data_IF_757015207731
#
_entry.id   IF_757015207731
#
_cell.length_a   1.000
_cell.length_b   1.000
_cell.length_c   1.000
_cell.angle_alpha   90.00
_cell.angle_beta   90.00
_cell.angle_gamma   90.00
#
_symmetry.space_group_name_H-M   'P 1'
#
loop_
_entity.id
_entity.type
_entity.pdbx_description
1 polymer ?
#
# COMPACT_ATOMS: atom_id res chain seq x y z
N UNK A 1 -3.84 -28.34 -0.52
CA UNK A 1 -3.11 -28.66 -1.87
C UNK A 1 -3.50 -29.54 -2.44
N UNK A 2 -3.63 -30.20 -3.52
CA UNK A 2 -3.63 -31.61 -4.44
C UNK A 2 -2.05 -31.71 -4.90
N UNK A 3 -1.83 -32.66 -5.90
CA UNK A 3 -0.92 -32.80 -6.90
C UNK A 3 -0.79 -31.97 -8.18
N UNK A 4 -1.45 -31.76 -8.32
CA UNK A 4 -2.10 -30.52 -9.50
C UNK A 4 -1.69 -29.14 -8.98
N UNK A 5 -1.15 -29.07 -7.89
CA UNK A 5 -1.34 -27.67 -7.47
C UNK A 5 -3.11 -27.04 -7.36
N UNK A 6 -3.79 -27.31 -7.37
CA UNK A 6 -5.80 -26.77 -7.04
C UNK A 6 -5.62 -26.92 -5.48
N UNK A 7 -6.53 -26.13 -5.45
CA UNK A 7 -6.68 -25.92 -3.52
C UNK A 7 -8.44 -25.77 -3.50
N UNK A 8 -8.28 -26.86 -2.22
CA UNK A 8 -9.58 -26.77 -1.87
C UNK A 8 -9.78 -25.88 -0.31
N UNK A 9 -11.09 -25.43 -0.20
CA UNK A 9 -11.42 -24.67 0.71
C UNK A 9 -12.38 -25.44 1.67
N UNK A 10 -12.39 -25.42 3.24
CA UNK A 10 -13.01 -25.57 3.96
C UNK A 10 -13.66 -25.01 4.73
N UNK A 11 -15.25 -24.85 4.67
CA UNK A 11 -15.91 -23.37 5.54
C UNK A 11 -16.39 -24.07 6.72
N UNK A 12 -16.36 -23.86 7.82
CA UNK A 12 -16.85 -24.20 9.60
C UNK A 12 -18.31 -24.38 8.83
N UNK A 13 -18.59 -25.65 9.06
CA UNK A 13 -20.44 -26.12 9.31
C UNK A 13 -21.38 -25.18 10.32
N UNK A 14 -20.82 -24.72 10.96
CA UNK A 14 -22.26 -23.57 11.75
C UNK A 14 -22.13 -22.66 10.90
N UNK A 15 -21.41 -22.09 9.73
CA UNK A 15 -21.05 -21.02 9.29
C UNK A 15 -22.73 -20.51 8.41
N UNK A 16 -23.10 -22.10 8.18
CA UNK A 16 -24.85 -22.05 7.41
C UNK A 16 -26.27 -21.22 8.49
N UNK A 17 -25.56 -21.05 9.54
CA UNK A 17 -26.63 -20.47 10.49
C UNK A 17 -26.12 -18.72 10.45
N UNK A 18 -25.38 -18.58 9.71
CA UNK A 18 -25.39 -16.89 9.75
C UNK A 18 -25.69 -15.62 8.59
N UNK A 19 -26.67 -14.68 8.95
CA UNK A 19 -26.73 -14.44 7.97
C UNK A 19 -25.29 -13.46 6.98
N UNK A 20 -24.44 -12.81 8.15
CA UNK A 20 -23.35 -12.08 7.30
C UNK A 20 -22.42 -12.86 8.24
N UNK A 21 -21.02 -12.90 7.69
CA UNK A 21 -19.61 -13.30 8.51
C UNK A 21 -18.68 -11.80 8.02
N UNK A 22 -17.71 -11.69 8.36
CA UNK A 22 -16.71 -11.11 8.61
C UNK A 22 -15.56 -11.59 8.01
N UNK A 23 -15.20 -11.15 6.97
CA UNK A 23 -13.62 -11.69 6.05
C UNK A 23 -12.48 -11.65 6.33
N UNK A 24 -11.28 -11.45 6.90
CA UNK A 24 -10.37 -10.88 7.27
C UNK A 24 -9.06 -11.53 5.68
N UNK A 25 -8.99 -11.11 4.57
CA UNK A 25 -7.90 -11.49 3.93
C UNK A 25 -6.39 -10.78 3.76
N UNK A 26 -4.90 -11.34 4.19
CA UNK A 26 -3.81 -10.92 3.49
C UNK A 26 -3.61 -11.75 2.74
N UNK A 27 -3.59 -11.07 1.24
CA UNK A 27 -3.00 -11.52 -0.13
C UNK A 27 -2.08 -11.31 -0.12
N UNK A 28 -1.14 -12.15 -0.18
CA UNK A 28 0.47 -11.96 -0.60
C UNK A 28 0.85 -12.59 -2.46
N UNK A 29 -0.72 -13.35 -2.49
CA UNK A 29 0.07 -13.99 -4.19
C UNK A 29 -1.06 -14.36 -4.75
N UNK A 30 -1.61 -14.71 -6.31
CA UNK A 30 -2.72 -15.07 -6.94
C UNK A 30 -3.11 -16.37 -6.63
N UNK A 31 -2.41 -17.09 -5.29
CA UNK A 31 -3.50 -18.23 -4.81
C UNK A 31 -4.39 -17.42 -3.30
N UNK A 32 -3.72 -16.39 -2.99
CA UNK A 32 -4.79 -15.91 -1.99
C UNK A 32 -5.99 -15.04 -2.81
N UNK A 33 -6.12 -14.51 -3.99
CA UNK A 33 -7.63 -14.40 -4.85
C UNK A 33 -8.02 -15.23 -5.15
N UNK A 34 -7.55 -16.46 -5.70
CA UNK A 34 -8.42 -18.01 -5.79
C UNK A 34 -9.10 -18.19 -4.17
N UNK A 35 -8.09 -18.33 -3.41
CA UNK A 35 -8.93 -18.62 -2.06
C UNK A 35 -9.94 -17.75 -1.56
N UNK A 36 -10.07 -16.27 -2.05
CA UNK A 36 -11.14 -15.41 -1.29
C UNK A 36 -12.02 -15.69 -2.72
N UNK A 37 -12.13 -16.41 -4.12
CA UNK A 37 -12.94 -16.57 -5.02
C UNK A 37 -14.03 -17.63 -4.41
N UNK A 38 -13.13 -18.43 -3.92
CA UNK A 38 -13.92 -20.19 -3.41
C UNK A 38 -14.81 -19.71 -2.00
N UNK A 39 -14.00 -19.05 -1.42
CA UNK A 39 -14.80 -18.66 -0.27
C UNK A 39 -16.12 -17.67 -0.57
N UNK A 40 -16.12 -16.73 -1.10
CA UNK A 40 -17.10 -15.95 -2.21
C UNK A 40 -18.16 -16.60 -2.85
N UNK A 41 -17.58 -17.47 -3.27
CA UNK A 41 -18.67 -18.15 -4.41
C UNK A 41 -19.50 -19.56 -3.16
N UNK A 42 -18.80 -19.73 -2.43
CA UNK A 42 -19.68 -20.60 -1.39
C UNK A 42 -20.65 -19.50 -0.53
N UNK A 43 -19.86 -18.93 -0.09
CA UNK A 43 -21.38 -18.19 0.84
C UNK A 43 -22.64 -17.43 -0.11
N UNK A 44 -22.18 -17.24 -1.21
CA UNK A 44 -22.18 -16.96 -2.50
C UNK A 44 -23.83 -18.02 -2.90
N UNK A 45 -23.49 -18.91 -2.95
CA UNK A 45 -24.83 -20.52 -3.05
C UNK A 45 -25.21 -20.28 -1.67
N UNK A 46 -24.48 -19.92 -0.87
CA UNK A 46 -25.44 -20.05 0.61
C UNK A 46 -26.59 -18.99 0.83
N UNK A 47 -26.10 -18.25 0.45
CA UNK A 47 -26.92 -16.61 0.36
C UNK A 47 -26.60 -16.15 1.79
N UNK A 48 -25.06 -16.49 1.89
CA UNK A 48 -24.98 -15.72 3.41
C UNK A 48 -23.97 -14.60 2.58
N UNK A 49 -23.90 -13.06 3.42
CA UNK A 49 -23.57 -12.05 2.99
C UNK A 49 -22.13 -11.79 3.73
N UNK A 50 -21.60 -10.75 3.50
CA UNK A 50 -19.99 -10.83 3.95
C UNK A 50 -19.52 -9.38 4.14
N UNK A 51 -18.73 -8.94 4.87
CA UNK A 51 -18.04 -7.86 5.22
C UNK A 51 -16.29 -8.19 5.09
N UNK A 52 -15.69 -7.67 3.91
CA UNK A 52 -14.65 -7.69 3.70
C UNK A 52 -13.78 -6.92 4.45
N UNK A 53 -12.74 -7.15 5.04
CA UNK A 53 -11.56 -6.47 5.58
C UNK A 53 -10.19 -7.07 4.66
N UNK A 54 -10.24 -6.09 3.78
CA UNK A 54 -8.70 -6.43 2.35
C UNK A 54 -7.89 -5.27 3.14
N UNK A 55 -6.67 -5.02 4.32
CA UNK A 55 -6.17 -4.13 4.46
C UNK A 55 -4.91 -3.42 3.52
N UNK A 56 -5.02 -4.92 2.45
CA UNK A 56 -3.62 -4.07 0.97
C UNK A 56 -4.84 -4.84 -0.10
N UNK A 57 -4.76 -4.21 -1.05
CA UNK A 57 -5.23 -4.42 -2.30
C UNK A 57 -4.34 -4.86 -3.11
N UNK A 58 -4.74 -6.20 -3.62
CA UNK A 58 -3.59 -6.66 -4.77
C UNK A 58 -3.84 -6.08 -5.92
N UNK A 59 -2.74 -5.74 -6.75
CA UNK A 59 -2.41 -5.22 -7.79
C UNK A 59 -3.02 -4.00 -7.80
N UNK A 60 -2.92 -3.13 -6.74
CA UNK A 60 -3.08 -1.55 -6.33
C UNK A 60 -2.20 -0.43 -7.15
N UNK A 61 -1.00 -0.96 -7.71
CA UNK A 61 0.09 -0.51 -8.10
C UNK A 61 0.18 -0.53 -9.81
N UNK A 62 -1.27 -1.47 -10.54
CA UNK A 62 -1.21 -1.42 -11.95
C UNK A 62 -2.47 -1.27 -12.28
N UNK A 63 -2.87 -0.11 -11.51
CA UNK A 63 -4.84 0.41 -12.00
C UNK A 63 -4.56 1.18 -13.20
N UNK A 64 -3.38 1.28 -13.99
CA UNK A 64 -3.68 1.95 -15.44
C UNK A 64 -2.87 0.54 -16.34
N UNK A 65 -3.78 0.92 -17.33
CA UNK A 65 -3.35 0.44 -18.36
C UNK A 65 -2.12 1.24 -19.44
N UNK A 66 -0.91 0.27 -19.35
CA UNK A 66 0.62 0.91 -20.33
C UNK A 66 0.45 0.68 -21.26
N UNK A 67 0.41 1.64 -22.40
CA UNK A 67 1.93 1.22 -23.96
C UNK A 67 3.28 1.18 -23.61
N UNK A 68 3.73 0.51 -24.30
CA UNK A 68 5.31 0.54 -24.28
C UNK A 68 5.92 0.35 -25.44
N UNK A 69 6.89 0.44 -26.05
CA UNK A 69 7.27 0.19 -27.67
C UNK A 69 7.62 -1.06 -28.24
N UNK A 70 7.45 -1.91 -26.67
CA UNK A 70 7.65 -3.43 -26.79
C UNK A 70 6.16 -4.18 -26.50
N UNK A 71 5.09 -3.40 -25.45
CA UNK A 71 4.16 -4.38 -25.26
C UNK A 71 2.71 -3.45 -24.21
N UNK A 72 1.96 -4.13 -24.51
CA UNK A 72 0.96 -3.40 -24.08
C UNK A 72 0.76 -3.83 -22.45
N UNK A 73 0.55 -3.16 -21.61
CA UNK A 73 0.47 -4.02 -19.87
C UNK A 73 -0.79 -3.39 -19.43
N UNK A 74 -1.67 -4.28 -18.96
CA UNK A 74 -3.10 -4.31 -18.43
C UNK A 74 -3.03 -3.61 -17.40
N UNK A 75 -4.94 -3.26 -17.20
CA UNK A 75 -4.84 -2.74 -15.88
C UNK A 75 -5.50 -4.11 -15.15
N UNK A 76 -4.15 -4.72 -14.12
CA UNK A 76 -4.34 -5.58 -13.34
C UNK A 76 -5.33 -5.70 -12.32
N UNK A 77 -5.67 -4.49 -11.62
CA UNK A 77 -6.35 -3.40 -10.77
C UNK A 77 -7.97 -4.40 -11.10
N UNK A 78 -8.31 -3.71 -12.56
CA UNK A 78 -9.26 -3.82 -13.14
C UNK A 78 -9.82 -5.39 -12.90
N UNK A 79 -9.04 -6.35 -13.08
CA UNK A 79 -9.08 -7.86 -12.80
C UNK A 79 -9.82 -8.41 -11.89
N UNK A 80 -8.86 -7.40 -11.15
CA UNK A 80 -9.10 -8.22 -9.61
C UNK A 80 -10.26 -7.58 -9.36
N UNK A 81 -10.45 -6.03 -9.32
CA UNK A 81 -11.81 -5.14 -9.38
C UNK A 81 -13.43 -6.56 -9.55
N UNK A 82 -13.02 -6.69 -10.83
CA UNK A 82 -13.95 -7.34 -11.66
C UNK A 82 -14.71 -8.33 -10.53
N UNK A 83 -13.42 -9.05 -10.51
CA UNK A 83 -13.47 -10.38 -10.10
C UNK A 83 -14.25 -10.35 -8.24
N UNK A 84 -14.39 -9.22 -7.78
CA UNK A 84 -14.99 -9.14 -6.32
C UNK A 84 -16.18 -8.36 -6.95
N UNK A 85 -16.29 -7.63 -7.70
CA UNK A 85 -17.96 -7.23 -8.20
C UNK A 85 -18.93 -8.13 -8.79
N UNK A 86 -18.21 -9.15 -9.30
CA UNK A 86 -19.32 -10.58 -9.20
C UNK A 86 -19.89 -11.34 -7.87
N UNK A 87 -19.50 -10.61 -6.40
CA UNK A 87 -20.27 -10.74 -5.69
C UNK A 87 -20.43 -9.63 -5.24
N UNK A 88 -21.03 -8.77 -5.59
CA UNK A 88 -21.90 -7.24 -5.37
C UNK A 88 -22.67 -7.91 -4.16
N UNK A 89 -24.09 -8.87 -4.89
CA UNK A 89 -25.01 -9.42 -4.19
C UNK A 89 -24.39 -9.61 -2.75
N UNK A 90 -23.68 -10.17 -1.94
CA UNK A 90 -23.23 -10.56 -1.17
C UNK A 90 -22.34 -9.80 -0.33
N UNK A 91 -21.20 -9.23 -0.69
CA UNK A 91 -20.09 -7.99 -0.13
C UNK A 91 -21.17 -6.93 0.19
N UNK A 92 -21.59 -6.86 1.33
CA UNK A 92 -22.01 -5.85 1.97
C UNK A 92 -21.19 -4.19 2.78
N UNK A 93 -19.70 -4.39 2.82
CA UNK A 93 -18.95 -3.50 2.30
C UNK A 93 -17.32 -4.19 1.88
N UNK A 94 -17.04 -3.35 1.52
CA UNK A 94 -14.79 -3.82 1.61
C UNK A 94 -14.24 -2.54 2.85
N UNK A 95 -13.75 -3.04 3.30
CA UNK A 95 -12.94 -2.16 4.48
C UNK A 95 -11.40 -2.29 3.77
N UNK A 96 -10.19 -1.18 3.51
CA UNK A 96 -9.12 -1.36 3.16
C UNK A 96 -8.60 -0.09 3.85
N UNK A 97 -7.43 0.00 4.39
CA UNK A 97 -6.31 0.84 4.66
C UNK A 97 -5.26 1.32 4.23
N UNK A 98 -5.62 2.79 3.73
CA UNK A 98 -4.33 3.56 3.34
C UNK A 98 -4.08 2.91 1.81
N UNK A 99 -5.51 2.95 0.88
CA UNK A 99 -5.17 2.72 -0.52
C UNK A 99 -3.84 3.16 -1.39
N UNK A 100 -3.64 2.60 -2.18
CA UNK A 100 -1.95 3.00 -2.87
C UNK A 100 -2.75 4.35 -3.50
N UNK A 101 -4.16 3.90 -4.41
CA UNK A 101 -4.83 5.07 -5.52
C UNK A 101 -5.94 5.63 -5.09
N UNK A 102 -6.76 6.64 -5.19
CA UNK A 102 -8.12 6.68 -5.38
C UNK A 102 -8.59 6.56 -6.00
N UNK A 103 -8.46 6.28 -7.48
CA UNK A 103 -8.55 5.62 -8.72
C UNK A 103 -9.16 4.12 -8.65
N UNK A 104 -8.63 3.29 -7.72
CA UNK A 104 -8.47 2.30 -7.08
C UNK A 104 -9.88 1.47 -6.65
N UNK A 105 -10.11 3.05 -5.59
CA UNK A 105 -11.38 2.99 -4.86
C UNK A 105 -12.55 3.69 -5.76
N UNK A 106 -12.43 4.53 -6.37
CA UNK A 106 -13.59 4.75 -7.45
C UNK A 106 -13.60 3.62 -8.39
N UNK A 107 -12.89 3.21 -8.53
CA UNK A 107 -12.89 1.87 -9.59
C UNK A 107 -13.83 0.82 -8.94
N UNK A 108 -13.96 0.22 -7.67
CA UNK A 108 -14.47 -0.64 -7.29
C UNK A 108 -15.76 -0.23 -6.75
N UNK A 109 -16.17 1.34 -6.60
CA UNK A 109 -17.68 2.02 -6.56
C UNK A 109 -17.85 2.20 -7.49
N UNK A 110 -17.53 2.53 -8.40
CA UNK A 110 -18.16 2.40 -10.50
C UNK A 110 -18.81 0.89 -10.66
N UNK A 111 -17.76 0.21 -9.66
CA UNK A 111 -18.58 -1.53 -10.28
C UNK A 111 -19.45 -1.86 -9.34
N UNK A 112 -19.77 -1.07 -8.18
CA UNK A 112 -20.98 -1.03 -7.17
C UNK A 112 -20.53 -1.98 -5.89
N UNK A 113 -19.40 -1.94 -5.46
CA UNK A 113 -18.69 -2.24 -3.86
C UNK A 113 -19.04 -0.93 -2.99
N UNK A 114 -19.32 -1.19 -2.16
CA UNK A 114 -19.04 -0.21 -1.09
C UNK A 114 -18.18 -0.24 -0.56
N UNK A 115 -17.31 0.74 -0.05
CA UNK A 115 -15.79 0.89 0.24
C UNK A 115 -15.76 1.36 1.70
N UNK A 116 -15.67 1.11 2.35
CA UNK A 116 -14.63 1.68 3.69
C UNK A 116 -13.00 2.18 3.76
N UNK A 117 -12.39 3.27 3.76
CA UNK A 117 -11.38 3.55 3.37
C UNK A 117 -10.67 3.97 5.24
N UNK A 118 -9.70 2.86 5.78
CA UNK A 118 -9.04 3.90 7.02
C UNK A 118 -7.84 4.62 6.84
N UNK A 119 -8.09 5.77 6.87
CA UNK A 119 -6.59 6.89 6.30
C UNK A 119 -5.65 6.20 7.21
N UNK A 120 -4.37 6.86 6.80
CA UNK A 120 -2.88 6.63 6.98
C UNK A 120 -3.29 7.35 8.50
N UNK A 121 -3.76 8.42 8.68
CA UNK A 121 -3.89 9.65 10.00
C UNK A 121 -4.08 8.55 10.91
N UNK A 122 -5.81 7.54 10.38
CA UNK A 122 -6.17 6.60 11.91
C UNK A 122 -5.49 5.52 12.03
N UNK A 123 -4.29 5.62 11.42
CA UNK A 123 -3.31 4.21 12.08
C UNK A 123 -1.69 4.60 12.60
N UNK A 124 -1.54 5.85 12.27
CA UNK A 124 -0.38 6.30 12.68
C UNK A 124 -0.05 6.74 14.24
N UNK A 125 0.95 5.78 14.65
CA UNK A 125 0.98 5.72 16.23
C UNK A 125 1.84 6.70 16.35
N UNK A 126 0.81 8.34 16.97
CA UNK A 126 1.78 8.97 17.07
C UNK A 126 2.79 9.41 18.52
N UNK A 127 2.47 8.12 19.34
CA UNK A 127 3.23 8.43 20.45
C UNK A 127 4.95 7.84 19.99
N UNK A 128 4.95 6.95 18.73
CA UNK A 128 6.38 6.70 18.76
C UNK A 128 6.92 7.44 17.89
N UNK A 129 6.66 8.74 16.97
CA UNK A 129 7.13 9.78 16.39
C UNK A 129 7.54 11.37 17.31
N UNK A 130 7.44 10.91 18.10
CA UNK A 130 7.67 12.45 19.07
C UNK A 130 9.06 12.73 18.37
N UNK A 131 9.32 14.18 18.70
CA UNK A 131 10.43 15.02 18.29
C UNK A 131 11.09 14.72 16.78
N UNK A 132 10.28 14.70 15.56
CA UNK A 132 10.48 15.08 14.12
C UNK A 132 10.20 16.43 14.25
N UNK A 133 11.68 16.84 13.15
CA UNK A 133 11.47 18.01 12.59
C UNK A 133 11.41 18.53 11.41
N UNK A 134 11.44 17.45 10.74
CA UNK A 134 10.35 17.37 8.66
C UNK A 134 9.89 16.28 8.69
N UNK A 135 8.91 16.46 8.03
CA UNK A 135 8.67 15.09 7.07
C UNK A 135 9.09 14.79 5.62
N UNK A 136 9.19 13.74 5.02
CA UNK A 136 9.61 13.56 3.89
C UNK A 136 8.54 13.11 3.00
N UNK A 137 8.15 13.19 1.49
CA UNK A 137 7.42 12.32 0.62
C UNK A 137 8.62 12.32 0.02
N UNK A 138 8.37 10.65 -0.13
CA UNK A 138 9.92 10.02 -1.36
C UNK A 138 9.47 10.13 -2.88
N UNK A 139 8.81 10.89 -2.80
CA UNK A 139 8.10 11.11 -4.20
C UNK A 139 6.56 12.05 -4.45
N UNK A 140 6.00 12.25 -5.38
CA UNK A 140 5.22 13.14 -5.53
C UNK A 140 3.44 12.77 -5.82
N UNK A 141 3.58 10.97 -6.22
CA UNK A 141 2.84 10.35 -5.42
C UNK A 141 2.15 10.38 -3.80
N UNK A 142 3.22 9.97 -2.86
CA UNK A 142 3.20 9.81 -1.46
C UNK A 142 2.64 10.91 -0.73
N UNK A 143 2.48 12.37 -1.63
CA UNK A 143 2.59 14.04 -1.70
C UNK A 143 1.10 13.78 -0.33
N UNK A 144 0.39 13.08 -0.76
CA UNK A 144 -1.07 13.42 -0.25
C UNK A 144 -1.34 12.97 0.97
N UNK A 145 -0.47 11.32 1.07
CA UNK A 145 -0.58 10.52 2.21
C UNK A 145 0.47 11.44 3.20
N UNK A 146 1.18 11.74 3.04
CA UNK A 146 2.63 12.62 3.50
C UNK A 146 2.12 13.86 4.60
N UNK A 147 1.04 14.69 3.41
CA UNK A 147 0.63 15.99 3.86
C UNK A 147 -0.25 15.77 5.35
N UNK A 148 -0.62 14.39 5.36
CA UNK A 148 -2.12 14.28 6.46
C UNK A 148 -1.37 13.92 7.91
N UNK A 149 0.06 13.40 7.70
CA UNK A 149 0.90 13.24 9.03
C UNK A 149 1.78 14.28 9.01
N UNK A 150 1.88 15.34 8.15
CA UNK A 150 2.61 16.77 8.38
C UNK A 150 1.64 17.32 9.00
N UNK A 151 0.42 17.33 8.98
CA UNK A 151 -0.57 18.30 9.77
C UNK A 151 -0.72 17.54 11.25
N UNK A 152 -0.66 16.47 11.02
CA UNK A 152 -0.81 15.52 12.70
C UNK A 152 0.28 16.10 13.60
N UNK A 153 1.45 15.85 12.63
CA UNK A 153 2.57 15.90 13.61
C UNK A 153 2.75 17.68 13.64
N UNK A 154 2.13 18.59 12.97
CA UNK A 154 2.21 20.07 13.21
C UNK A 154 3.78 20.01 12.64
N UNK A 155 4.52 19.62 11.40
CA UNK A 155 5.79 19.93 11.10
C UNK A 155 5.91 20.38 9.89
N UNK A 156 6.82 21.11 8.85
CA UNK A 156 7.15 21.19 7.66
C UNK A 156 6.97 19.91 7.14
N UNK A 157 7.09 19.74 5.70
CA UNK A 157 7.05 18.64 4.48
C UNK A 157 7.81 19.01 3.83
N UNK A 158 8.51 18.41 2.83
CA UNK A 158 9.65 18.46 1.73
C UNK A 158 8.82 17.03 1.12
N UNK A 159 9.00 17.52 -0.25
CA UNK A 159 8.77 16.52 -1.16
C UNK A 159 9.90 16.21 -2.16
N UNK A 160 10.46 15.11 -2.11
CA UNK A 160 11.37 14.68 -2.75
C UNK A 160 11.00 14.09 -4.35
N UNK A 161 11.83 14.68 -5.32
CA UNK A 161 11.95 14.20 -6.77
C UNK A 161 12.39 13.43 -7.35
N UNK A 162 12.19 12.85 -8.28
CA UNK A 162 13.65 11.95 -8.93
C UNK A 162 13.36 12.73 -10.35
N UNK A 163 15.17 13.31 -10.69
CA UNK A 163 15.01 13.68 -11.45
C UNK A 163 16.45 13.17 -12.44
N UNK A 164 16.29 13.04 -14.03
CA UNK A 164 16.65 12.65 -14.98
C UNK A 164 18.37 13.07 -14.80
N UNK A 165 19.31 13.21 -14.76
CA UNK A 165 20.44 13.75 -14.96
C UNK A 165 20.74 13.48 -16.31
N UNK A 166 21.12 14.76 -16.98
CA UNK A 166 21.14 15.08 -18.73
C UNK A 166 22.33 14.17 -19.37
N UNK A 167 23.03 14.20 -18.65
CA UNK A 167 24.53 13.88 -19.17
C UNK A 167 25.00 12.24 -19.49
N UNK A 168 24.39 11.94 -18.01
CA UNK A 168 24.44 10.49 -17.53
C UNK A 168 23.48 9.46 -17.73
N UNK A 169 22.46 9.67 -18.27
CA UNK A 169 20.73 9.90 -17.68
C UNK A 169 20.59 8.46 -16.37
N UNK A 170 21.21 8.93 -15.60
CA UNK A 170 20.90 8.15 -13.94
C UNK A 170 19.49 9.03 -13.37
N UNK A 171 19.21 7.96 -12.84
CA UNK A 171 18.21 8.86 -11.72
C UNK A 171 18.73 9.32 -10.48
N UNK A 172 18.72 10.89 -10.29
CA UNK A 172 18.81 11.28 -9.18
C UNK A 172 17.52 11.97 -8.22
N UNK A 173 17.91 11.53 -7.24
CA UNK A 173 16.86 12.12 -5.94
C UNK A 173 17.26 13.12 -5.37
N UNK A 174 16.38 14.16 -5.87
CA UNK A 174 16.30 15.89 -5.37
C UNK A 174 15.75 16.23 -4.12
N UNK A 175 16.22 16.67 -3.31
CA UNK A 175 15.37 17.53 -2.54
C UNK A 175 15.41 18.59 -2.69
N UNK A 176 14.62 19.70 -3.32
CA UNK A 176 14.23 21.01 -3.57
C UNK A 176 14.09 21.73 -2.04
N UNK A 177 14.97 21.69 -1.43
CA UNK A 177 14.60 22.69 -0.70
C UNK A 177 15.84 23.43 0.21
N UNK A 178 15.53 24.88 0.66
CA UNK A 178 16.30 25.58 1.14
C UNK A 178 16.30 25.43 3.29
N UNK A 179 15.73 24.07 2.91
CA UNK A 179 15.46 24.36 4.63
C UNK A 179 16.83 23.94 5.17
N UNK A 180 17.73 24.00 6.33
CA UNK A 180 19.15 23.19 7.09
C UNK A 180 18.50 21.99 7.57
N UNK A 181 18.49 21.20 7.16
CA UNK A 181 18.49 19.29 7.42
C UNK A 181 19.36 18.78 8.45
N UNK A 182 20.71 19.42 8.73
CA UNK A 182 21.72 19.19 9.81
C UNK A 182 21.83 19.14 11.03
N UNK A 183 21.67 17.55 11.15
CA UNK A 183 21.78 17.59 12.63
C UNK A 183 19.95 17.15 13.20
N UNK A 184 18.91 17.46 12.38
CA UNK A 184 17.78 17.25 11.93
C UNK A 184 16.82 15.79 12.22
N UNK A 185 15.68 15.50 12.98
CA UNK A 185 15.34 14.29 12.61
C UNK A 185 14.21 14.11 11.92
N UNK A 186 14.65 13.25 11.15
CA UNK A 186 13.40 13.17 9.68
C UNK A 186 12.71 12.29 9.77
N UNK A 187 11.08 11.99 9.21
CA UNK A 187 10.17 11.23 9.32
C UNK A 187 9.67 10.76 7.73
N UNK A 188 10.28 9.65 6.90
CA UNK A 188 9.70 9.22 5.67
C UNK A 188 8.55 8.80 6.01
N UNK A 189 7.57 9.09 5.17
CA UNK A 189 5.75 8.43 5.12
C UNK A 189 5.73 8.09 3.71
N UNK A 190 5.41 7.12 3.51
CA UNK A 190 5.47 5.98 2.21
C UNK A 190 3.64 4.61 2.48
N UNK A 191 3.32 4.40 1.54
CA UNK A 191 2.50 3.19 1.87
C UNK A 191 3.03 1.93 1.53
N UNK A 192 3.99 1.92 0.49
CA UNK A 192 4.76 0.78 0.13
C UNK A 192 5.94 0.22 0.37
N UNK A 193 6.35 -0.69 0.93
CA UNK A 193 7.89 -0.73 1.02
C UNK A 193 7.71 -2.28 0.53
N UNK A 194 8.81 -2.59 -0.72
CA UNK A 194 8.85 -3.86 -1.41
C UNK A 194 10.03 -4.30 -1.08
N UNK A 195 11.13 -3.54 -2.38
CA UNK A 195 12.90 -3.98 -2.33
C UNK A 195 12.83 -2.75 -1.59
N UNK A 196 12.65 -1.99 -1.10
CA UNK A 196 13.33 -0.91 -0.27
C UNK A 196 13.58 0.01 -1.11
N UNK A 197 14.16 0.30 -2.60
CA UNK A 197 15.37 1.04 -3.20
C UNK A 197 14.85 2.38 -3.25
N UNK A 198 13.80 2.73 -3.31
CA UNK A 198 13.60 4.36 -2.75
C UNK A 198 13.69 4.90 -1.47
N UNK A 199 13.64 4.22 -1.07
CA UNK A 199 13.83 4.08 0.72
C UNK A 199 15.34 4.56 1.41
N UNK A 200 15.61 3.52 0.32
CA UNK A 200 17.59 3.05 0.55
C UNK A 200 18.28 4.19 -0.24
N UNK A 201 18.09 4.94 -1.43
CA UNK A 201 18.49 6.10 -2.03
C UNK A 201 18.09 7.06 -1.12
N UNK A 202 16.79 7.30 -1.02
CA UNK A 202 16.36 8.32 0.02
C UNK A 202 17.00 8.64 0.94
N UNK A 203 16.91 7.85 1.81
CA UNK A 203 18.36 8.14 3.23
C UNK A 203 19.84 8.03 3.03
N UNK A 204 20.23 7.68 2.10
CA UNK A 204 21.55 7.75 1.52
C UNK A 204 21.45 9.27 1.52
N UNK A 205 21.20 9.50 0.49
CA UNK A 205 21.41 11.14 -0.14
C UNK A 205 21.13 12.14 1.57
N UNK A 206 19.55 11.78 2.69
CA UNK A 206 20.00 12.40 4.04
C UNK A 206 20.98 12.45 4.55
N UNK A 207 21.50 11.05 4.55
CA UNK A 207 22.87 11.31 5.59
C UNK A 207 23.92 11.64 5.07
N UNK A 208 24.30 11.06 3.65
CA UNK A 208 25.79 11.94 2.99
C UNK A 208 25.49 13.22 2.81
N UNK A 209 24.42 13.40 2.52
CA UNK A 209 24.37 15.14 1.75
C UNK A 209 24.00 16.28 2.68
N UNK A 210 22.83 15.78 3.08
CA UNK A 210 22.26 16.43 4.50
C UNK A 210 22.64 16.57 5.60
N UNK A 211 23.84 15.65 6.22
CA UNK A 211 23.79 15.33 7.63
C UNK A 211 23.06 14.87 9.00
N UNK A 212 21.59 14.39 8.50
CA UNK A 212 20.48 13.94 8.81
C UNK A 212 20.87 13.52 10.54
N UNK A 213 20.07 14.08 11.70
CA UNK A 213 20.73 13.22 12.89
C UNK A 213 20.24 11.65 12.81
N UNK A 214 19.16 12.09 12.13
CA UNK A 214 18.22 10.64 12.53
C UNK A 214 17.38 10.53 11.31
N UNK A 215 16.87 9.35 10.91
CA UNK A 215 16.01 8.83 9.79
C UNK A 215 15.23 7.82 10.67
N UNK A 216 13.70 8.33 10.19
CA UNK A 216 12.41 7.16 11.07
C UNK A 216 11.39 6.70 9.75
N UNK A 217 11.03 5.55 9.77
CA UNK A 217 9.69 5.75 8.58
C UNK A 217 8.15 4.91 8.79
N UNK A 218 7.36 5.59 8.38
CA UNK A 218 6.04 4.92 8.47
C UNK A 218 5.80 4.76 7.18
N UNK A 219 5.36 3.06 6.88
CA UNK A 219 5.14 2.63 6.00
C UNK A 219 3.57 1.74 6.27
N UNK A 220 2.92 1.95 5.68
CA UNK A 220 1.03 1.34 5.74
C UNK A 220 1.26 -0.50 5.19
N UNK A 221 2.28 -0.91 4.52
CA UNK A 221 2.31 -1.85 3.93
C UNK A 221 3.55 -2.29 3.73
N UNK A 222 3.79 -3.05 4.61
CA UNK A 222 5.06 -4.06 4.55
C UNK A 222 5.00 -5.53 3.34
N UNK A 223 5.39 -5.32 2.12
CA UNK A 223 5.53 -6.27 0.80
C UNK A 223 7.15 -7.25 1.39
N UNK A 224 7.60 -6.42 1.77
CA UNK A 224 9.40 -7.05 2.19
C UNK A 224 9.61 -8.58 1.34
N UNK A 225 9.48 -8.18 -0.08
CA UNK A 225 10.65 -8.86 -1.05
C UNK A 225 11.54 -9.41 -0.40
N UNK A 226 11.71 -11.10 -0.43
CA UNK A 226 13.25 -11.35 -0.24
C UNK A 226 14.50 -11.02 -0.74
N UNK A 227 14.68 -10.12 -1.32
CA UNK A 227 15.60 -8.84 -1.85
C UNK A 227 15.72 -7.65 -1.22
N UNK A 228 14.93 -7.36 0.10
CA UNK A 228 14.81 -5.88 0.55
C UNK A 228 16.60 -5.57 1.35
N UNK A 229 16.51 -4.23 0.14
CA UNK A 229 18.23 -3.62 0.63
C UNK A 229 17.96 -3.08 1.78
N UNK A 230 16.96 -2.63 2.83
CA UNK A 230 17.55 -2.28 4.40
C UNK A 230 18.23 -2.77 5.08
N UNK A 231 19.21 -1.90 4.96
CA UNK A 231 20.37 -2.28 6.33
C UNK A 231 19.67 -1.54 7.30
N UNK A 232 18.50 -2.22 8.21
CA UNK A 232 18.33 -1.50 9.79
C UNK A 232 19.54 -1.55 10.96
N UNK A 233 19.97 -0.43 10.87
CA UNK A 233 20.72 -0.40 12.18
C UNK A 233 20.77 -0.91 13.35
N UNK A 234 21.46 -2.08 13.76
CA UNK A 234 20.88 -2.60 14.87
C UNK A 234 21.23 -1.02 16.12
N UNK A 235 19.90 -1.61 16.81
CA UNK A 235 19.93 -0.48 18.22
C UNK A 235 21.26 -0.98 19.14
N UNK A 236 22.46 0.20 19.05
CA UNK A 236 23.24 0.04 20.27
C UNK A 236 23.06 1.19 21.31
#
# INVERSE_FOLDING_TARGET
KYSDGSIEVKLPLDIKHKECVNIRAVITDVSGILLLTYVLEQLQCMGIKCKLDLPYLPNSRQERSQKTDSCYKPNSFLSFARILSNYKTIIESITIIDPHSEDNISLLELLGLYVNVISIKDIFPLDNFQNIDYIISPDEGARKRTSLIATLLNVPMIVARKERNPDNREIELILNTELDLKDKNILVVDDIIDYGNSLHDLTKILKENYKVKRISCFISHAILSSNLRLTIPSRT
#
